data_IF_231129216408
#
_entry.id   IF_231129216408
#
_cell.length_a   1.000
_cell.length_b   1.000
_cell.length_c   1.000
_cell.angle_alpha   90.00
_cell.angle_beta   90.00
_cell.angle_gamma   90.00
#
_symmetry.space_group_name_H-M   'P 1'
#
loop_
_entity.id
_entity.type
_entity.pdbx_description
1 polymer ?
#
# COMPACT_ATOMS: atom_id res chain seq x y z
N UNK A 1 -26.74 -0.83 15.33
CA UNK A 1 -26.25 0.61 14.51
C UNK A 1 -27.31 -0.24 13.01
N UNK A 2 -28.44 0.55 12.80
CA UNK A 2 -29.02 -0.23 11.14
C UNK A 2 -27.57 0.25 10.17
N UNK A 3 -28.17 -0.36 9.45
CA UNK A 3 -27.48 -0.05 7.91
C UNK A 3 -27.51 1.31 7.72
N UNK A 4 -27.95 2.19 7.53
CA UNK A 4 -28.38 3.87 7.81
C UNK A 4 -27.46 5.02 8.35
N UNK A 5 -27.20 4.15 9.75
CA UNK A 5 -26.32 5.10 10.37
C UNK A 5 -24.87 5.00 10.27
N UNK A 6 -24.83 3.39 9.77
CA UNK A 6 -23.01 2.71 8.94
C UNK A 6 -22.89 3.63 7.92
N UNK A 7 -23.76 3.86 7.06
CA UNK A 7 -23.63 4.76 5.61
C UNK A 7 -23.19 6.52 5.93
N UNK A 8 -24.00 6.55 7.12
CA UNK A 8 -23.90 7.82 6.84
C UNK A 8 -22.59 8.21 7.77
N UNK A 9 -21.84 7.21 9.12
CA UNK A 9 -20.97 7.65 9.08
C UNK A 9 -19.39 7.36 8.32
N UNK A 10 -20.18 6.36 7.44
CA UNK A 10 -18.89 6.23 6.62
C UNK A 10 -18.94 7.53 5.33
N UNK A 11 -19.63 8.22 4.98
CA UNK A 11 -19.99 9.85 4.37
C UNK A 11 -19.21 10.34 5.46
N UNK A 12 -19.28 10.77 6.32
CA UNK A 12 -18.88 11.42 7.45
C UNK A 12 -17.35 11.34 7.05
N UNK A 13 -16.85 10.14 7.30
CA UNK A 13 -15.26 9.79 7.22
C UNK A 13 -14.56 10.29 5.77
N UNK A 14 -15.42 10.07 4.30
CA UNK A 14 -14.67 10.48 3.59
C UNK A 14 -15.05 11.90 3.29
N UNK A 15 -16.00 12.56 3.84
CA UNK A 15 -15.58 14.13 3.74
C UNK A 15 -14.32 14.89 4.71
N UNK A 16 -14.59 14.10 5.73
CA UNK A 16 -13.33 14.53 6.85
C UNK A 16 -11.82 13.90 6.26
N UNK A 17 -11.79 13.14 5.67
CA UNK A 17 -10.51 12.66 4.79
C UNK A 17 -10.37 14.02 3.60
N UNK A 18 -11.15 13.57 2.35
CA UNK A 18 -11.31 14.56 1.68
C UNK A 18 -11.12 16.24 2.07
N UNK A 19 -11.15 17.24 3.02
CA UNK A 19 -11.34 17.81 3.75
C UNK A 19 -9.94 18.31 4.48
N UNK A 20 -9.44 17.03 5.16
CA UNK A 20 -7.77 16.98 5.41
C UNK A 20 -7.03 17.08 4.27
N UNK A 21 -7.13 16.04 3.04
CA UNK A 21 -6.32 16.09 2.50
C UNK A 21 -6.20 17.62 1.48
N UNK A 22 -7.25 17.94 0.97
CA UNK A 22 -7.41 19.14 0.31
C UNK A 22 -6.69 20.49 1.30
N UNK A 23 -7.26 20.47 2.53
CA UNK A 23 -6.64 21.74 3.08
C UNK A 23 -5.57 21.93 4.32
N UNK A 24 -5.58 20.80 4.54
CA UNK A 24 -4.72 20.45 6.07
C UNK A 24 -3.39 19.97 5.23
N UNK A 25 -3.43 18.74 4.63
CA UNK A 25 -2.77 18.25 3.87
C UNK A 25 -1.18 18.97 3.70
N UNK A 26 -1.59 19.90 2.67
CA UNK A 26 -1.10 21.01 1.95
C UNK A 26 0.34 21.63 3.17
N UNK A 27 -0.13 22.23 4.26
CA UNK A 27 0.63 22.62 5.42
C UNK A 27 1.87 21.56 5.70
N UNK A 28 1.16 20.08 6.27
CA UNK A 28 1.81 19.13 6.40
C UNK A 28 3.23 19.05 5.41
N UNK A 29 2.95 18.64 4.36
CA UNK A 29 3.58 18.25 3.13
C UNK A 29 4.85 19.03 3.21
N UNK A 30 5.02 20.55 3.28
CA UNK A 30 6.05 21.63 3.57
C UNK A 30 6.54 21.36 5.19
N UNK A 31 6.56 20.77 5.72
CA UNK A 31 6.92 20.21 6.99
C UNK A 31 7.96 19.57 6.96
N UNK A 32 7.14 18.36 6.48
CA UNK A 32 7.56 17.46 5.38
C UNK A 32 8.84 17.58 5.19
N UNK A 33 8.47 17.84 3.76
CA UNK A 33 9.86 18.61 2.84
C UNK A 33 10.91 19.18 3.27
N UNK A 34 10.84 20.49 4.18
CA UNK A 34 11.58 20.59 4.71
C UNK A 34 12.30 20.48 6.44
N UNK A 35 11.68 19.12 6.73
CA UNK A 35 12.38 18.23 8.20
C UNK A 35 13.22 16.80 7.37
N UNK A 36 12.73 16.90 6.05
CA UNK A 36 13.43 14.90 5.47
C UNK A 36 13.77 15.84 4.38
N UNK A 37 14.46 16.94 3.84
CA UNK A 37 14.84 17.61 2.75
C UNK A 37 14.25 16.30 1.12
N UNK A 38 13.02 16.31 1.44
CA UNK A 38 12.55 15.39 0.37
C UNK A 38 11.28 16.32 -0.56
N UNK A 39 11.10 15.85 -1.66
CA UNK A 39 10.42 16.64 -2.78
C UNK A 39 8.82 15.67 -2.74
N UNK A 40 7.56 16.04 -3.05
CA UNK A 40 6.99 16.03 -3.06
C UNK A 40 5.69 16.62 -3.88
N UNK A 41 5.70 15.71 -5.10
CA UNK A 41 5.27 16.32 -6.32
C UNK A 41 3.49 17.41 -6.08
N UNK A 42 2.61 17.89 -7.04
CA UNK A 42 1.45 17.43 -6.65
C UNK A 42 0.62 16.53 -6.80
N UNK A 43 -0.34 16.91 -6.14
CA UNK A 43 -1.31 15.70 -5.65
C UNK A 43 -0.94 14.61 -4.80
N UNK A 44 0.65 14.21 -4.70
CA UNK A 44 1.02 13.10 -4.04
C UNK A 44 0.61 13.37 -2.34
N UNK A 45 0.47 11.89 -1.89
CA UNK A 45 -0.19 11.46 -0.53
C UNK A 45 0.73 11.19 0.13
N UNK A 46 1.12 11.36 1.28
CA UNK A 46 1.70 10.47 2.46
C UNK A 46 0.19 10.52 4.08
N UNK A 47 0.65 9.15 4.31
CA UNK A 47 -0.69 9.31 5.83
C UNK A 47 0.42 9.60 6.63
N UNK A 48 -0.22 9.86 8.33
CA UNK A 48 0.88 9.76 9.28
C UNK A 48 1.19 8.49 9.23
N UNK A 49 1.34 7.36 9.10
CA UNK A 49 2.23 5.81 9.43
C UNK A 49 2.76 6.01 7.89
N UNK A 50 3.37 6.97 7.23
CA UNK A 50 4.28 6.85 6.37
C UNK A 50 5.41 7.64 6.97
N UNK A 51 6.63 7.14 7.05
CA UNK A 51 7.59 7.74 7.13
C UNK A 51 9.01 7.81 5.52
N UNK A 52 9.41 9.11 6.30
CA UNK A 52 10.43 9.55 4.75
C UNK A 52 11.63 9.78 5.61
N UNK A 53 12.09 9.00 5.15
CA UNK A 53 14.13 8.54 5.84
C UNK A 53 14.94 9.73 5.65
N UNK A 54 14.74 10.53 4.54
CA UNK A 54 15.16 11.75 4.10
C UNK A 54 15.64 11.55 2.56
N UNK A 55 15.71 12.98 1.94
CA UNK A 55 15.97 13.14 0.36
C UNK A 55 15.13 12.11 -0.77
N UNK A 56 13.97 11.80 0.16
CA UNK A 56 13.25 11.02 -0.95
C UNK A 56 12.44 11.97 -1.85
N UNK A 57 11.85 11.41 -3.09
CA UNK A 57 11.05 11.59 -3.61
C UNK A 57 9.61 10.89 -3.99
N UNK A 58 8.77 12.38 -4.24
CA UNK A 58 7.47 11.19 -4.38
C UNK A 58 6.80 12.05 -5.57
N UNK A 59 6.54 11.14 -6.25
CA UNK A 59 6.00 12.61 -7.95
C UNK A 59 4.57 12.30 -7.85
N UNK A 60 4.44 12.86 -8.65
CA UNK A 60 2.40 13.38 -9.19
C UNK A 60 1.39 12.39 -9.07
N UNK A 61 0.41 12.55 -7.94
CA UNK A 61 -0.77 11.62 -7.78
C UNK A 61 -0.50 10.73 -7.14
N UNK A 62 1.07 10.07 -6.44
CA UNK A 62 1.09 9.28 -5.85
C UNK A 62 1.03 9.10 -4.30
N UNK A 63 0.35 8.31 -3.81
CA UNK A 63 -0.10 8.15 -2.48
C UNK A 63 0.42 7.17 -1.96
N UNK A 64 1.73 7.07 -0.94
CA UNK A 64 2.18 6.16 0.12
C UNK A 64 1.05 6.30 1.59
N UNK A 65 0.66 4.80 1.82
CA UNK A 65 -0.06 4.76 3.38
C UNK A 65 1.01 3.68 4.06
N UNK A 66 1.31 3.76 5.31
CA UNK A 66 1.93 3.01 5.85
C UNK A 66 3.56 2.95 5.64
N UNK A 67 4.03 3.69 4.89
CA UNK A 67 5.16 3.19 4.01
C UNK A 67 6.25 3.74 4.96
N UNK A 68 7.34 2.82 5.04
CA UNK A 68 8.73 3.06 5.45
C UNK A 68 9.60 3.10 4.41
N UNK A 69 9.94 4.64 3.83
CA UNK A 69 10.75 4.69 2.36
C UNK A 69 12.25 5.43 3.19
N UNK A 70 12.78 4.59 2.97
CA UNK A 70 14.30 4.58 2.79
C UNK A 70 14.88 5.89 2.34
N UNK A 71 16.31 6.41 3.37
CA UNK A 71 16.81 7.17 2.60
C UNK A 71 17.21 7.41 0.71
N UNK A 72 17.06 8.11 0.67
CA UNK A 72 17.41 8.87 -1.23
C UNK A 72 16.16 7.35 -2.15
N UNK A 73 16.13 6.89 -1.61
CA UNK A 73 14.51 6.26 -2.50
C UNK A 73 13.74 6.86 -3.44
N UNK A 74 13.22 6.85 -4.29
CA UNK A 74 12.14 7.32 -4.74
C UNK A 74 10.97 6.68 -5.56
N UNK A 75 9.98 6.94 -5.57
CA UNK A 75 8.45 6.93 -6.32
C UNK A 75 8.28 8.00 -7.31
N UNK A 76 8.28 7.06 -8.50
CA UNK A 76 7.41 7.99 -9.37
C UNK A 76 5.95 7.83 -9.73
N UNK A 77 5.28 9.15 -10.43
CA UNK A 77 3.92 9.19 -10.71
C UNK A 77 2.99 8.16 -10.63
N UNK A 78 1.90 8.36 -10.01
CA UNK A 78 0.80 7.53 -10.02
C UNK A 78 0.96 6.10 -9.36
N UNK A 79 1.52 5.97 -8.48
CA UNK A 79 1.89 5.23 -7.66
C UNK A 79 0.63 5.15 -6.32
N UNK A 80 0.45 3.88 -6.13
CA UNK A 80 0.33 3.37 -5.19
C UNK A 80 0.34 2.30 -4.28
N UNK A 81 1.26 2.33 -3.32
CA UNK A 81 1.58 2.15 -2.42
C UNK A 81 1.84 2.05 -0.68
N UNK A 82 1.06 0.57 -0.27
CA UNK A 82 0.48 0.46 1.08
C UNK A 82 1.39 -0.73 1.90
N UNK A 83 1.89 -0.34 3.01
CA UNK A 83 2.17 -1.07 4.44
C UNK A 83 3.35 -1.93 3.71
N UNK A 84 4.25 -0.85 3.35
CA UNK A 84 5.78 -1.33 2.64
C UNK A 84 7.02 -1.06 3.32
N UNK A 85 7.60 -1.41 3.52
CA UNK A 85 9.01 -1.29 4.23
C UNK A 85 10.11 -1.59 2.68
N UNK A 86 10.76 -0.39 2.64
CA UNK A 86 11.47 0.29 1.20
C UNK A 86 12.63 0.35 1.81
N UNK A 87 14.00 -0.01 1.59
CA UNK A 87 15.20 0.17 1.58
C UNK A 87 15.79 1.43 1.01
N UNK A 88 17.02 1.58 1.20
CA UNK A 88 17.41 2.99 0.29
C UNK A 88 17.73 3.10 -0.99
N UNK A 89 18.05 3.94 -1.51
CA UNK A 89 18.40 4.48 -3.24
C UNK A 89 17.44 3.43 -4.07
N UNK A 90 16.26 2.90 -4.01
CA UNK A 90 15.66 2.17 -4.66
C UNK A 90 15.03 3.30 -5.59
N UNK A 91 15.00 3.12 -7.43
CA UNK A 91 14.29 3.60 -7.84
C UNK A 91 12.97 2.64 -8.33
N UNK A 92 11.56 3.30 -8.14
CA UNK A 92 10.32 3.40 -8.30
C UNK A 92 9.98 4.17 -9.57
N UNK A 93 9.48 3.36 -10.52
CA UNK A 93 9.32 3.83 -11.60
C UNK A 93 7.47 3.78 -11.91
N UNK A 94 7.05 4.67 -12.53
CA UNK A 94 5.56 5.19 -12.52
C UNK A 94 4.56 4.00 -12.32
N UNK A 95 3.37 4.63 -12.11
CA UNK A 95 2.06 3.28 -11.84
C UNK A 95 1.89 1.91 -11.15
N UNK A 96 3.05 2.29 -10.18
CA UNK A 96 3.32 0.75 -9.17
C UNK A 96 2.25 0.80 -8.62
N UNK A 97 1.69 -0.50 -8.75
CA UNK A 97 0.62 -1.21 -7.54
C UNK A 97 0.93 -1.70 -6.76
N UNK A 98 0.83 -1.52 -5.67
CA UNK A 98 0.43 -2.54 -4.45
C UNK A 98 -0.85 -3.40 -4.11
N UNK A 99 -0.78 -4.89 -5.04
CA UNK A 99 -2.16 -5.39 -4.85
C UNK A 99 -2.14 -5.91 -2.61
N UNK A 100 -3.46 -5.37 -2.51
CA UNK A 100 -3.34 -6.19 -1.13
C UNK A 100 -5.18 -6.99 -1.41
N UNK A 101 -5.19 -8.28 -0.50
CA UNK A 101 -6.38 -9.09 -0.27
C UNK A 101 -6.30 -10.03 -0.99
N UNK A 102 -6.25 -11.05 -0.52
CA UNK A 102 -6.66 -12.87 -1.19
C UNK A 102 -8.00 -13.16 -0.96
N UNK A 103 -8.22 -14.10 -2.11
CA UNK A 103 -9.53 -14.65 -1.54
C UNK A 103 -9.33 -16.15 -1.67
N UNK A 104 -10.06 -16.89 -1.23
CA UNK A 104 -9.98 -17.86 -0.68
C UNK A 104 -9.45 -19.09 -2.37
N UNK A 105 -8.90 -19.94 -2.40
CA UNK A 105 -9.23 -20.34 -3.82
C UNK A 105 -9.21 -22.06 -3.49
N UNK A 106 -8.74 -22.56 -2.32
CA UNK A 106 -8.77 -23.82 -1.16
C UNK A 106 -9.87 -24.21 -0.25
N UNK A 107 -10.76 -25.06 -0.12
CA UNK A 107 -11.39 -25.13 0.64
C UNK A 107 -12.85 -24.51 0.97
N UNK A 108 -12.79 -23.60 0.25
CA UNK A 108 -14.35 -22.80 0.34
C UNK A 108 -15.00 -23.04 -1.23
N UNK A 109 -16.20 -23.14 -0.71
CA UNK A 109 -17.25 -23.40 -1.88
C UNK A 109 -17.38 -22.00 -2.73
N UNK A 110 -16.91 -20.50 -2.14
CA UNK A 110 -16.71 -19.50 -2.82
C UNK A 110 -15.77 -18.50 -2.79
N UNK A 111 -14.65 -17.61 -3.75
CA UNK A 111 -14.20 -16.67 -3.62
C UNK A 111 -14.85 -15.52 -3.29
N UNK A 112 -16.07 -15.30 -3.15
CA UNK A 112 -16.75 -14.40 -3.28
C UNK A 112 -16.73 -14.06 -1.24
N UNK A 113 -16.69 -12.83 -0.90
CA UNK A 113 -16.75 -11.70 0.55
C UNK A 113 -17.89 -12.53 1.25
N UNK A 114 -18.76 -12.40 0.59
CA UNK A 114 -20.01 -12.68 1.81
C UNK A 114 -20.12 -13.84 2.17
N UNK A 115 -19.46 -15.32 1.70
CA UNK A 115 -19.53 -16.53 2.36
C UNK A 115 -18.61 -16.43 2.90
N UNK A 116 -17.29 -15.57 3.72
CA UNK A 116 -16.22 -15.60 4.47
C UNK A 116 -15.85 -15.00 4.88
N UNK A 117 -16.70 -13.51 5.43
CA UNK A 117 -16.52 -12.47 5.77
C UNK A 117 -17.72 -11.58 6.13
N UNK A 118 -17.78 -11.24 7.33
CA UNK A 118 -18.94 -10.43 7.81
C UNK A 118 -18.73 -9.09 7.18
N UNK A 119 -17.88 -8.48 7.44
CA UNK A 119 -17.40 -7.36 7.23
C UNK A 119 -16.60 -7.44 5.78
N UNK A 120 -17.14 -6.66 4.67
CA UNK A 120 -16.39 -7.16 3.17
C UNK A 120 -16.82 -5.61 2.81
N UNK A 121 -16.23 -5.80 1.34
CA UNK A 121 -16.40 -5.18 0.51
C UNK A 121 -17.66 -4.80 -0.64
N UNK A 122 -18.62 -6.38 -0.24
CA UNK A 122 -19.58 -6.58 -0.76
C UNK A 122 -21.27 -6.05 -0.18
N UNK A 123 -20.63 -5.14 1.18
CA UNK A 123 -21.79 -4.60 1.67
C UNK A 123 -22.84 -5.39 2.74
N UNK A 124 -22.62 -6.88 2.30
CA UNK A 124 -23.55 -8.09 2.77
C UNK A 124 -22.66 -9.38 3.30
N UNK A 125 -23.14 -9.90 3.90
CA UNK A 125 -22.87 -11.25 4.34
C UNK A 125 -23.55 -12.28 4.79
N UNK A 126 -23.52 -13.78 4.06
CA UNK A 126 -24.04 -15.19 4.48
C UNK A 126 -23.26 -15.70 5.71
N UNK A 127 -22.39 -15.21 6.34
CA UNK A 127 -21.56 -15.68 7.29
C UNK A 127 -22.06 -15.31 9.15
N UNK A 128 -22.50 -16.87 9.61
CA UNK A 128 -23.58 -16.89 10.62
C UNK A 128 -22.12 -17.26 11.84
N UNK A 129 -22.81 -16.84 12.96
CA UNK A 129 -21.70 -17.48 13.89
C UNK A 129 -20.84 -16.02 14.94
N UNK A 130 -20.31 -17.07 15.44
CA UNK A 130 -19.01 -15.45 15.95
C UNK A 130 -18.09 -15.00 15.35
N UNK A 131 -17.47 -15.90 14.97
CA UNK A 131 -16.20 -15.16 13.99
C UNK A 131 -16.34 -14.42 12.78
N UNK A 132 -15.67 -13.11 12.97
CA UNK A 132 -15.78 -12.09 11.79
C UNK A 132 -15.34 -12.25 10.23
N UNK A 133 -14.69 -13.61 10.15
CA UNK A 133 -14.03 -13.87 9.05
C UNK A 133 -13.63 -15.49 9.00
N UNK A 134 -13.72 -16.36 8.44
CA UNK A 134 -12.96 -17.48 8.46
C UNK A 134 -11.91 -17.80 7.39
N UNK A 135 -11.57 -16.65 6.82
CA UNK A 135 -10.35 -16.63 5.72
C UNK A 135 -9.62 -15.61 6.22
N UNK A 136 -8.30 -15.65 6.13
CA UNK A 136 -7.07 -15.06 6.28
C UNK A 136 -6.79 -14.26 5.01
N UNK A 137 -6.79 -12.76 4.63
CA UNK A 137 -7.02 -12.48 3.59
C UNK A 137 -6.04 -11.43 3.51
N UNK A 138 -5.19 -11.55 4.33
CA UNK A 138 -3.83 -10.46 4.63
C UNK A 138 -2.79 -11.45 4.78
N UNK A 139 -1.41 -11.50 4.23
CA UNK A 139 -0.36 -11.74 4.03
C UNK A 139 1.27 -10.79 4.36
N UNK A 140 1.12 -10.99 5.65
CA UNK A 140 2.54 -10.07 5.86
C UNK A 140 3.91 -10.43 5.63
N UNK A 141 4.63 -9.79 5.43
CA UNK A 141 6.57 -9.88 5.67
C UNK A 141 7.09 -9.67 6.57
N UNK A 142 6.21 -9.42 7.97
CA UNK A 142 6.40 -9.10 9.20
C UNK A 142 5.70 -9.83 10.40
N UNK A 143 6.69 -10.36 11.36
CA UNK A 143 5.91 -11.27 12.09
C UNK A 143 5.19 -9.71 12.94
N UNK A 144 5.93 -8.74 12.99
CA UNK A 144 4.86 -7.50 14.03
C UNK A 144 3.30 -6.93 12.75
N UNK A 145 3.39 -7.96 11.51
CA UNK A 145 1.67 -7.61 10.70
C UNK A 145 1.99 -6.19 10.42
N UNK A 146 3.19 -5.74 9.74
CA UNK A 146 3.13 -4.08 9.68
C UNK A 146 3.05 -3.69 8.37
N UNK A 147 3.89 -4.88 7.47
CA UNK A 147 4.05 -4.65 6.11
C UNK A 147 3.33 -5.69 5.40
N UNK A 148 2.87 -5.77 4.53
CA UNK A 148 2.61 -6.48 3.17
C UNK A 148 3.86 -6.85 2.20
N UNK A 149 4.73 -6.05 2.24
CA UNK A 149 5.74 -5.89 1.45
C UNK A 149 7.32 -5.15 1.68
N UNK A 150 8.64 -5.88 1.42
CA UNK A 150 9.28 -5.76 2.10
C UNK A 150 10.26 -5.43 0.92
N UNK A 151 10.47 -4.20 0.46
CA UNK A 151 11.56 -3.84 -0.74
C UNK A 151 12.90 -3.59 -0.03
N UNK A 152 14.39 -4.33 -0.54
CA UNK A 152 15.64 -4.02 -0.32
C UNK A 152 16.15 -2.89 -1.00
N UNK A 153 17.54 -2.40 -0.46
CA UNK A 153 18.04 -1.57 -0.76
C UNK A 153 19.01 -1.97 -2.23
N UNK A 154 18.67 -0.23 -2.97
CA UNK A 154 18.80 0.15 -4.35
C UNK A 154 18.46 -1.07 -5.41
N UNK A 155 17.16 -1.36 -5.15
CA UNK A 155 16.44 -1.99 -6.19
C UNK A 155 15.53 -1.22 -7.37
N UNK A 156 15.85 -1.28 -8.24
CA UNK A 156 15.20 -0.61 -9.84
C UNK A 156 13.52 -1.49 -9.96
N UNK A 157 12.95 -0.90 -9.70
CA UNK A 157 11.32 -1.56 -10.08
C UNK A 157 11.31 -0.59 -11.70
N UNK A 158 10.74 -1.19 -12.71
CA UNK A 158 10.36 -0.46 -14.10
C UNK A 158 8.89 0.23 -13.79
N UNK A 159 8.44 0.71 -14.62
CA UNK A 159 7.05 1.20 -15.11
C UNK A 159 5.61 0.16 -14.68
N UNK A 160 4.73 0.19 -14.43
CA UNK A 160 3.57 -0.36 -14.33
C UNK A 160 3.56 -1.97 -13.36
N UNK A 161 4.55 -1.74 -12.65
CA UNK A 161 4.55 -3.03 -12.03
C UNK A 161 3.62 -3.32 -10.37
N UNK A 162 3.06 -4.62 -10.85
CA UNK A 162 2.37 -4.93 -9.64
C UNK A 162 3.06 -5.78 -8.84
N UNK A 163 2.65 -5.30 -7.54
CA UNK A 163 3.49 -6.72 -6.30
C UNK A 163 2.21 -6.72 -5.67
N UNK A 164 2.26 -8.06 -5.78
CA UNK A 164 1.51 -9.07 -4.46
C UNK A 164 1.72 -8.98 -3.08
N UNK A 165 1.17 -8.85 -2.31
CA UNK A 165 1.30 -8.88 -0.64
C UNK A 165 1.99 -10.27 -0.17
N UNK A 166 3.08 -9.84 0.55
CA UNK A 166 3.63 -11.27 1.16
C UNK A 166 5.10 -11.06 0.18
N UNK A 167 5.05 -10.53 -0.53
CA UNK A 167 6.78 -10.43 -1.42
C UNK A 167 7.48 -9.85 -0.79
N UNK A 168 8.98 -9.92 -0.72
CA UNK A 168 9.99 -9.75 -0.26
C UNK A 168 11.00 -9.49 -1.88
N UNK A 169 11.64 -8.41 -1.91
CA UNK A 169 12.42 -8.09 -2.47
C UNK A 169 13.66 -7.54 -2.52
N UNK A 170 14.76 -8.69 -2.64
CA UNK A 170 16.15 -8.38 -2.15
C UNK A 170 16.94 -7.35 -2.86
N UNK A 171 17.89 -6.72 -1.95
CA UNK A 171 18.93 -6.18 -2.21
C UNK A 171 19.69 -5.86 -3.75
N UNK A 172 19.39 -4.88 -4.60
CA UNK A 172 19.77 -4.81 -6.01
C UNK A 172 19.21 -5.73 -6.92
N UNK A 173 18.03 -5.61 -6.85
CA UNK A 173 17.20 -6.80 -7.60
C UNK A 173 16.56 -5.62 -8.17
N UNK A 174 16.68 -6.09 -9.38
CA UNK A 174 15.55 -5.74 -11.00
C UNK A 174 14.06 -5.88 -11.04
N UNK A 175 13.22 -5.05 -11.37
CA UNK A 175 11.81 -5.95 -11.89
C UNK A 175 11.64 -5.09 -12.94
N UNK A 176 11.26 -5.95 -13.88
CA UNK A 176 10.90 -5.72 -15.40
C UNK A 176 9.79 -4.85 -15.54
N UNK A 177 9.59 -3.30 -16.47
CA UNK A 177 8.23 -2.94 -16.75
C UNK A 177 7.12 -4.00 -17.00
N UNK A 178 6.09 -3.65 -16.53
CA UNK A 178 4.71 -4.51 -16.66
C UNK A 178 4.62 -5.98 -15.81
N UNK A 179 5.86 -6.15 -15.34
CA UNK A 179 5.98 -7.54 -14.10
C UNK A 179 4.44 -7.72 -13.18
N UNK A 180 3.82 -8.54 -13.02
CA UNK A 180 3.27 -8.74 -11.85
C UNK A 180 4.20 -9.75 -11.00
N UNK A 181 4.40 -9.36 -9.55
CA UNK A 181 5.55 -9.74 -8.80
C UNK A 181 4.75 -10.64 -7.74
N UNK A 182 4.40 -11.88 -8.10
CA UNK A 182 3.55 -12.79 -7.03
C UNK A 182 4.69 -13.51 -6.14
N UNK A 183 6.17 -13.86 -6.27
CA UNK A 183 6.75 -14.43 -4.95
C UNK A 183 7.87 -13.48 -4.63
N UNK A 184 8.37 -14.02 -3.97
CA UNK A 184 10.33 -13.32 -3.58
C UNK A 184 11.06 -13.54 -4.49
N UNK A 185 11.73 -12.67 -4.71
CA UNK A 185 12.66 -12.23 -5.97
C UNK A 185 13.97 -12.21 -5.28
N UNK A 186 15.15 -13.07 -4.88
CA UNK A 186 16.27 -12.78 -4.60
C UNK A 186 17.09 -11.67 -4.75
N UNK A 187 18.17 -11.36 -3.90
CA UNK A 187 19.19 -10.35 -4.14
C UNK A 187 19.65 -10.40 -5.63
N UNK A 188 19.63 -8.85 -6.30
CA UNK A 188 20.71 -9.27 -7.61
C UNK A 188 20.38 -9.49 -8.94
N UNK A 189 18.95 -10.30 -8.78
CA UNK A 189 17.88 -10.93 -9.49
C UNK A 189 17.12 -9.77 -10.69
N UNK A 190 17.46 -10.43 -11.52
CA UNK A 190 16.41 -10.03 -12.49
C UNK A 190 14.98 -10.63 -13.25
N UNK A 191 14.17 -10.12 -12.76
CA UNK A 191 12.63 -10.19 -12.92
C UNK A 191 11.47 -9.85 -13.85
#
# INVERSE_FOLDING_TARGET
MGENGKMLIRKLGEIGSSFYRTIIFPFVRIAIELKTKSIMKQKSYVNKGTVLRGRNFVGKNSVLTNVDLGFGSYVSSNADLSNAKVGKYCSIGPNLSSIGGNHPLNHHKSTHPAFYAKNNASGFSYLTGEKDSIFTEDKYVDESKRYFYEIGNDVWIGANVSICQGVTIGDGAVIGACSLVNKDVEPYAVY
#
